data_IF_534973156932
#
_entry.id   IF_534973156932
#
_cell.length_a   1.000
_cell.length_b   1.000
_cell.length_c   1.000
_cell.angle_alpha   90.00
_cell.angle_beta   90.00
_cell.angle_gamma   90.00
#
_symmetry.space_group_name_H-M   'P 1'
#
loop_
_entity.id
_entity.type
_entity.pdbx_description
1 polymer ?
#
# COMPACT_ATOMS: atom_id res chain seq x y z
N UNK A 1 15.98 -12.70 2.30
CA UNK A 1 16.55 -12.21 1.15
C UNK A 1 17.06 -11.09 1.97
N UNK A 2 18.43 -10.93 2.09
CA UNK A 2 18.96 -9.85 2.92
C UNK A 2 19.21 -8.50 2.02
N UNK A 3 19.70 -7.42 2.65
CA UNK A 3 19.59 -5.98 2.05
C UNK A 3 20.69 -6.00 1.77
N UNK A 4 21.29 -5.10 0.59
CA UNK A 4 23.12 -4.93 -0.03
C UNK A 4 23.67 -4.43 1.16
N UNK A 5 23.34 -3.84 1.85
CA UNK A 5 24.02 -2.95 3.20
C UNK A 5 23.95 -4.40 4.49
N UNK A 6 23.67 -5.28 4.51
CA UNK A 6 23.48 -6.51 5.44
C UNK A 6 22.48 -6.21 6.39
N UNK A 7 21.83 -5.06 6.21
CA UNK A 7 21.01 -4.54 7.38
C UNK A 7 20.01 -5.05 7.65
N UNK A 8 18.81 -5.45 6.86
CA UNK A 8 17.77 -6.07 6.88
C UNK A 8 17.52 -7.63 6.21
N UNK A 9 16.39 -8.39 6.56
CA UNK A 9 16.22 -9.69 6.26
C UNK A 9 14.35 -9.01 5.63
N UNK A 10 14.36 -9.64 4.11
CA UNK A 10 13.11 -9.23 3.60
C UNK A 10 12.45 -10.93 3.26
N UNK A 11 11.30 -10.95 3.16
CA UNK A 11 11.08 -12.30 2.67
C UNK A 11 10.99 -12.47 1.26
N UNK A 12 11.50 -13.78 1.48
CA UNK A 12 12.13 -13.99 0.10
C UNK A 12 11.07 -13.93 -1.32
N UNK A 13 9.78 -14.29 -1.42
CA UNK A 13 8.85 -13.81 -2.26
C UNK A 13 8.66 -12.81 -2.42
N UNK A 14 8.95 -11.52 -1.41
CA UNK A 14 8.52 -9.97 -2.02
C UNK A 14 9.36 -9.73 -2.86
N UNK A 15 10.82 -10.05 -2.78
CA UNK A 15 11.97 -9.84 -3.65
C UNK A 15 12.21 -10.61 -5.29
N UNK A 16 12.00 -11.92 -5.14
CA UNK A 16 11.79 -12.74 -5.84
C UNK A 16 10.62 -13.82 -6.38
N UNK A 17 10.71 -14.24 -7.53
CA UNK A 17 9.70 -14.76 -8.25
C UNK A 17 8.59 -14.17 -8.67
N UNK A 18 7.43 -14.73 -9.03
CA UNK A 18 6.15 -14.26 -9.13
C UNK A 18 5.04 -13.63 -8.43
N UNK A 19 5.62 -13.60 -7.13
CA UNK A 19 4.46 -12.43 -6.42
C UNK A 19 5.82 -11.98 -5.90
N UNK A 20 7.13 -11.37 -6.26
CA UNK A 20 7.78 -10.51 -5.77
C UNK A 20 7.28 -8.81 -6.21
N UNK A 21 8.03 -8.11 -5.40
CA UNK A 21 7.45 -6.47 -5.96
C UNK A 21 7.96 -6.16 -7.21
N UNK A 22 8.85 -6.87 -7.47
CA UNK A 22 9.69 -6.20 -8.89
C UNK A 22 9.01 -7.65 -9.93
N UNK A 23 8.35 -8.97 -10.17
CA UNK A 23 7.79 -9.20 -10.68
C UNK A 23 6.59 -8.20 -11.97
N UNK A 24 6.89 -8.48 -12.97
CA UNK A 24 6.01 -7.50 -14.00
C UNK A 24 4.49 -8.35 -13.72
N UNK A 25 3.09 -6.98 -13.37
CA UNK A 25 2.26 -7.15 -13.11
C UNK A 25 1.26 -7.24 -14.35
N UNK A 26 0.89 -7.97 -15.36
CA UNK A 26 -0.06 -7.60 -16.45
C UNK A 26 -1.29 -6.84 -16.00
N UNK A 27 -1.91 -6.05 -17.10
CA UNK A 27 -2.82 -4.70 -17.05
C UNK A 27 -4.07 -5.94 -16.58
N UNK A 28 -4.39 -6.84 -17.07
CA UNK A 28 -5.40 -7.59 -17.13
C UNK A 28 -5.49 -7.67 -15.81
N UNK A 29 -4.48 -8.28 -14.83
CA UNK A 29 -4.48 -8.67 -13.80
C UNK A 29 -4.62 -7.41 -12.46
N UNK A 30 -4.32 -6.18 -13.40
CA UNK A 30 -4.61 -4.54 -12.35
C UNK A 30 -6.34 -4.66 -13.09
N UNK A 31 -6.93 -4.73 -13.79
CA UNK A 31 -8.66 -4.76 -14.24
C UNK A 31 -9.21 -5.71 -13.08
N UNK A 32 -8.72 -6.87 -13.00
CA UNK A 32 -9.63 -8.10 -12.17
C UNK A 32 -9.42 -6.99 -10.84
N UNK A 33 -8.40 -7.24 -10.51
CA UNK A 33 -8.21 -6.19 -8.96
C UNK A 33 -9.50 -4.94 -8.47
N UNK A 34 -9.31 -3.91 -9.83
CA UNK A 34 -9.80 -2.92 -9.63
C UNK A 34 -11.60 -3.15 -9.73
N UNK A 35 -11.98 -4.41 -10.82
CA UNK A 35 -13.03 -4.98 -10.69
C UNK A 35 -13.49 -5.39 -9.19
N UNK A 36 -12.91 -6.27 -8.34
CA UNK A 36 -13.48 -7.10 -7.32
C UNK A 36 -13.00 -6.11 -5.99
N UNK A 37 -12.18 -4.54 -6.16
CA UNK A 37 -12.27 -3.65 -5.29
C UNK A 37 -13.53 -2.75 -5.36
N UNK A 38 -13.92 -2.58 -6.70
CA UNK A 38 -15.59 -2.27 -6.83
C UNK A 38 -16.43 -1.98 -6.40
N UNK A 39 -16.40 -3.87 -6.61
CA UNK A 39 -17.36 -5.16 -5.84
C UNK A 39 -17.50 -4.89 -4.44
N UNK A 40 -16.41 -5.04 -3.80
CA UNK A 40 -16.54 -4.51 -2.44
C UNK A 40 -17.33 -3.59 -1.77
N UNK A 41 -16.39 -2.55 -2.67
CA UNK A 41 -16.83 -0.62 -2.33
C UNK A 41 -18.38 -0.88 -2.46
N UNK A 42 -18.93 -1.67 -3.27
CA UNK A 42 -20.31 -0.94 -3.72
C UNK A 42 -21.12 -2.21 -2.60
N UNK A 43 -20.64 -3.38 -2.32
CA UNK A 43 -21.07 -4.00 -1.48
C UNK A 43 -21.57 -3.71 0.36
N UNK A 44 -20.38 -3.05 0.38
CA UNK A 44 -20.39 -2.63 2.09
C UNK A 44 -21.01 -0.90 1.88
N UNK A 45 -20.84 -0.61 0.80
CA UNK A 45 -21.91 0.79 0.90
C UNK A 45 -23.53 0.46 0.60
N UNK A 46 -23.87 -0.77 0.55
CA UNK A 46 -25.34 -0.44 0.24
C UNK A 46 -25.48 -1.40 1.78
N UNK A 47 -24.91 -1.79 2.63
CA UNK A 47 -25.29 -2.25 3.95
C UNK A 47 -25.05 -0.90 4.94
N UNK A 48 -25.44 0.04 4.42
CA UNK A 48 -25.37 1.55 5.50
C UNK A 48 -23.62 1.73 6.22
N UNK A 49 -22.74 1.25 5.09
CA UNK A 49 -21.55 1.60 6.20
C UNK A 49 -21.62 2.95 4.87
N UNK A 50 -21.05 4.19 5.82
CA UNK A 50 -20.91 5.78 5.31
C UNK A 50 -19.91 5.75 4.04
N UNK A 51 -19.08 5.10 4.71
CA UNK A 51 -17.79 4.76 3.54
C UNK A 51 -16.64 3.74 3.98
N UNK A 52 -15.95 3.45 2.87
CA UNK A 52 -15.42 2.33 2.84
C UNK A 52 -13.91 2.62 1.83
N UNK A 53 -13.14 2.52 3.09
CA UNK A 53 -11.47 3.34 2.41
C UNK A 53 -10.48 1.63 1.95
N UNK A 54 -9.79 1.86 0.98
CA UNK A 54 -8.86 0.90 0.88
C UNK A 54 -7.64 1.43 0.97
N UNK A 55 -6.77 0.94 1.90
CA UNK A 55 -5.17 0.96 2.44
C UNK A 55 -4.01 0.05 1.91
N UNK A 56 -3.77 0.19 1.15
CA UNK A 56 -2.40 -0.84 0.20
C UNK A 56 -1.31 -0.57 1.33
N UNK A 57 -0.66 -1.49 2.06
CA UNK A 57 0.73 -0.82 3.01
C UNK A 57 1.86 -1.48 2.21
N UNK A 58 2.57 -0.62 1.40
CA UNK A 58 3.42 -1.31 0.64
C UNK A 58 4.77 -2.35 1.58
N UNK A 59 5.53 -3.37 0.39
CA UNK A 59 6.34 -3.61 0.99
C UNK A 59 7.70 -3.21 1.33
N UNK A 60 7.97 -4.06 2.74
CA UNK A 60 9.30 -3.31 3.14
C UNK A 60 10.37 -2.86 2.00
N UNK A 61 10.86 -4.04 1.07
CA UNK A 61 12.07 -3.93 -0.04
C UNK A 61 11.94 -2.91 -0.68
N UNK A 62 10.67 -2.43 -1.19
CA UNK A 62 10.53 -1.17 -2.53
C UNK A 62 10.57 -0.01 -1.21
N UNK A 63 10.12 -0.02 0.33
CA UNK A 63 10.79 1.67 0.66
C UNK A 63 12.49 1.35 1.38
N UNK A 64 13.04 0.53 1.94
CA UNK A 64 14.20 0.11 2.28
C UNK A 64 15.18 -0.04 1.35
N UNK A 65 14.98 -1.01 0.73
CA UNK A 65 15.96 -1.84 -0.66
C UNK A 65 15.18 -1.58 -1.78
N UNK A 66 15.05 0.15 -2.32
CA UNK A 66 14.39 0.19 -3.92
C UNK A 66 15.15 -0.58 -4.84
N UNK A 67 16.95 -0.38 -4.71
CA UNK A 67 17.68 -0.73 -5.31
C UNK A 67 17.43 -2.27 -5.68
N UNK A 68 17.13 -3.10 -5.30
CA UNK A 68 17.07 -4.71 -4.97
C UNK A 68 16.52 -4.94 -6.61
N UNK A 69 15.39 -3.84 -7.26
CA UNK A 69 14.87 -4.07 -8.34
C UNK A 69 14.15 -3.38 -9.38
N UNK A 70 13.23 -3.15 -9.83
CA UNK A 70 12.89 -2.07 -10.70
C UNK A 70 11.56 -2.43 -9.81
N UNK A 71 10.57 -1.65 -8.97
CA UNK A 71 9.20 -1.68 -8.48
C UNK A 71 8.15 -1.84 -10.07
N UNK A 72 7.32 -3.13 -9.27
CA UNK A 72 6.46 -3.14 -10.73
C UNK A 72 5.11 -2.12 -10.18
N UNK A 73 5.44 -1.03 -9.64
CA UNK A 73 4.47 0.09 -9.45
C UNK A 73 2.90 -0.28 -9.05
N UNK A 74 2.74 -1.42 -8.33
CA UNK A 74 1.38 -2.02 -8.22
C UNK A 74 0.16 -1.27 -7.13
N UNK A 75 0.92 -0.64 -6.36
CA UNK A 75 0.58 0.24 -5.54
C UNK A 75 -0.08 1.63 -6.39
N UNK A 76 0.66 2.30 -7.07
CA UNK A 76 0.84 3.34 -8.08
C UNK A 76 -0.47 3.33 -9.23
N UNK A 77 -0.49 1.90 -9.83
CA UNK A 77 -1.50 1.61 -10.96
C UNK A 77 -2.41 0.99 -10.56
N UNK A 78 -2.68 0.86 -9.15
CA UNK A 78 -3.97 0.76 -8.36
C UNK A 78 -4.83 2.11 -8.57
N UNK A 79 -4.55 2.98 -7.45
CA UNK A 79 -4.49 3.96 -6.55
C UNK A 79 -4.85 5.32 -7.79
N UNK A 80 -4.04 4.96 -8.64
CA UNK A 80 -4.07 5.70 -10.10
C UNK A 80 -5.36 5.48 -11.13
N UNK A 81 -5.77 4.44 -11.01
CA UNK A 81 -6.71 3.71 -11.79
C UNK A 81 -7.61 3.96 -12.19
N UNK A 82 -8.14 5.03 -13.25
CA UNK A 82 -9.16 5.83 -13.70
C UNK A 82 -10.55 5.25 -13.37
N UNK A 83 -10.61 3.88 -13.07
CA UNK A 83 -11.81 2.98 -12.89
C UNK A 83 -11.84 2.36 -11.29
N UNK A 84 -11.19 3.05 -10.61
CA UNK A 84 -11.16 2.53 -8.98
C UNK A 84 -12.42 3.44 -8.59
N UNK A 85 -13.33 3.12 -7.66
CA UNK A 85 -14.64 3.80 -7.44
C UNK A 85 -14.05 3.97 -5.69
N UNK A 86 -13.32 2.77 -5.19
CA UNK A 86 -13.59 3.08 -3.84
C UNK A 86 -12.33 3.82 -3.60
N UNK A 87 -13.05 4.99 -2.30
CA UNK A 87 -11.55 5.99 -1.86
C UNK A 87 -10.00 5.09 -1.58
N UNK A 88 -9.66 5.83 -1.38
CA UNK A 88 -8.06 5.05 -0.59
C UNK A 88 -7.38 6.01 0.69
N UNK A 89 -6.21 5.58 1.13
CA UNK A 89 -5.46 6.71 1.83
C UNK A 89 -4.39 6.25 1.38
N UNK A 90 -3.32 7.59 0.66
CA UNK A 90 -1.93 6.94 0.42
C UNK A 90 -1.24 7.23 1.49
N UNK A 91 -0.43 5.95 2.16
CA UNK A 91 0.41 5.69 2.89
C UNK A 91 2.18 5.85 1.98
N UNK A 92 1.96 5.03 0.89
CA UNK A 92 3.37 5.08 -0.15
C UNK A 92 3.83 5.91 -0.12
N UNK A 93 3.62 7.12 -0.13
CA UNK A 93 4.08 8.16 -0.74
C UNK A 93 4.91 8.94 0.42
N UNK A 94 4.27 8.32 1.54
CA UNK A 94 4.62 9.12 3.09
C UNK A 94 5.77 8.23 3.10
N UNK A 95 5.27 7.30 2.89
CA UNK A 95 6.66 6.10 3.19
C UNK A 95 7.59 6.19 1.88
N UNK A 96 7.84 6.38 0.81
CA UNK A 96 8.78 6.91 0.27
C UNK A 96 10.04 8.09 0.73
N UNK A 97 8.85 9.05 1.35
CA UNK A 97 10.01 10.15 1.60
C UNK A 97 10.44 10.37 3.09
N UNK A 98 9.87 9.10 3.57
CA UNK A 98 10.22 9.32 4.66
C UNK A 98 11.87 8.85 4.94
N UNK A 99 12.37 9.74 5.94
CA UNK A 99 13.80 9.77 6.34
C UNK A 99 14.42 8.75 7.43
N UNK A 100 13.29 8.14 8.23
CA UNK A 100 12.84 7.65 9.18
C UNK A 100 12.96 6.26 8.56
N UNK A 101 13.69 5.03 9.58
CA UNK A 101 13.29 3.63 9.83
C UNK A 101 11.65 3.53 10.00
N UNK A 102 10.82 2.74 8.85
CA UNK A 102 9.35 2.33 8.86
C UNK A 102 9.17 1.02 9.10
N UNK A 103 9.84 0.21 8.90
CA UNK A 103 9.72 -1.33 9.10
C UNK A 103 10.88 -1.89 10.18
N UNK A 104 11.19 -2.69 10.80
CA UNK A 104 11.63 -3.28 11.39
C UNK A 104 12.58 -4.01 11.00
N UNK A 105 13.77 -4.64 11.26
CA UNK A 105 15.12 -4.77 10.51
C UNK A 105 14.88 -6.59 9.83
N UNK A 106 14.57 -7.57 10.76
CA UNK A 106 14.25 -8.57 10.38
C UNK A 106 13.14 -8.83 10.69
N UNK A 107 11.78 -8.24 9.85
CA UNK A 107 10.50 -8.36 10.34
C UNK A 107 9.83 -7.60 8.87
N UNK A 108 8.57 -8.62 8.37
CA UNK A 108 8.18 -7.85 7.55
C UNK A 108 6.94 -6.77 7.39
N UNK A 109 6.54 -6.81 8.86
CA UNK A 109 6.19 -5.24 9.99
C UNK A 109 6.41 -4.37 9.61
N UNK A 110 6.02 -3.27 9.70
CA UNK A 110 6.32 -2.08 9.92
C UNK A 110 6.52 -1.85 11.67
N UNK A 111 7.67 -1.31 11.96
CA UNK A 111 7.52 -0.39 13.27
C UNK A 111 6.64 0.39 13.78
N UNK A 112 6.77 1.14 15.26
CA UNK A 112 5.82 1.90 15.97
C UNK A 112 5.58 3.53 14.77
N UNK A 113 7.07 3.59 14.21
CA UNK A 113 6.67 4.63 13.84
C UNK A 113 6.18 5.13 12.31
N UNK A 114 6.13 3.60 11.63
CA UNK A 114 5.52 3.26 10.43
C UNK A 114 4.06 3.09 10.65
N UNK A 115 3.54 2.40 11.65
CA UNK A 115 2.42 2.11 12.10
C UNK A 115 1.63 4.06 12.68
N UNK A 116 2.52 4.78 13.12
CA UNK A 116 1.72 6.10 13.40
C UNK A 116 1.42 6.53 12.25
N UNK A 117 2.68 6.69 10.94
CA UNK A 117 2.37 7.41 10.27
C UNK A 117 1.03 7.13 9.36
N UNK A 118 0.66 5.59 9.66
CA UNK A 118 -0.84 5.44 8.61
C UNK A 118 -1.61 5.89 9.44
N UNK A 119 -1.50 5.93 10.67
CA UNK A 119 -2.78 6.03 11.68
C UNK A 119 -2.64 7.88 11.54
N UNK A 120 -2.51 8.58 10.83
CA UNK A 120 -2.01 10.11 10.95
C UNK A 120 -2.82 10.35 9.67
N UNK A 121 -2.75 10.07 8.37
CA UNK A 121 -3.26 9.63 7.42
C UNK A 121 -4.79 9.39 7.58
N UNK A 122 -5.16 8.16 8.10
CA UNK A 122 -6.90 7.53 8.49
C UNK A 122 -6.95 8.87 8.77
N UNK A 123 -6.50 9.25 10.22
CA UNK A 123 -7.15 10.52 11.21
C UNK A 123 -7.15 11.45 10.28
N UNK A 124 -6.61 12.12 9.73
CA UNK A 124 -6.91 12.93 8.74
C UNK A 124 -7.62 12.91 7.30
N UNK A 125 -7.72 11.85 6.71
CA UNK A 125 -8.74 11.29 6.49
C UNK A 125 -10.34 11.57 6.87
N UNK A 126 -10.43 10.58 7.91
CA UNK A 126 -11.66 10.85 8.33
C UNK A 126 -11.98 12.06 8.79
N UNK A 127 -11.25 13.11 9.86
CA UNK A 127 -11.46 14.53 9.84
C UNK A 127 -12.14 15.29 8.45
N UNK A 128 -11.44 14.86 7.41
CA UNK A 128 -12.24 15.46 6.27
C UNK A 128 -13.76 14.80 6.08
N UNK A 129 -13.58 13.92 6.08
CA UNK A 129 -14.81 13.58 5.95
C UNK A 129 -16.16 13.48 6.57
N UNK A 130 -15.66 13.28 8.09
CA UNK A 130 -16.65 13.80 8.70
C UNK A 130 -17.09 15.30 8.88
N UNK A 131 -16.20 16.35 8.56
CA UNK A 131 -16.39 17.74 8.39
C UNK A 131 -17.67 18.11 6.99
N UNK A 132 -17.51 17.26 6.05
CA UNK A 132 -18.13 17.31 4.75
C UNK A 132 -19.66 17.01 5.05
N UNK A 133 -20.19 16.91 6.54
CA UNK A 133 -20.95 15.78 6.25
C UNK A 133 -21.66 16.55 7.54
N UNK A 134 -21.32 18.02 8.19
CA UNK A 134 -22.30 19.26 8.70
C UNK A 134 -22.74 19.91 7.83
#
# INVERSE_FOLDING_TARGET
MISPDGRNLFLSSSVSGNNSSFAKIEDAKIAMVITSLNELYAHYKARGFHEVYLTIIPNPVTIVAPQMGNYNRLIERIQNNPELKMPFIDVYQRFKASKQPLYQQADTHWNYRGFRLWVEEVNKTLRKTHSSLK
#
